data_IF_569880451514
#
_entry.id   IF_569880451514
#
_cell.length_a   1.000
_cell.length_b   1.000
_cell.length_c   1.000
_cell.angle_alpha   90.00
_cell.angle_beta   90.00
_cell.angle_gamma   90.00
#
_symmetry.space_group_name_H-M   'P 1'
#
loop_
_entity.id
_entity.type
_entity.pdbx_description
1 polymer ?
#
# COMPACT_ATOMS: atom_id res chain seq x y z
N UNK A 1 -8.72 13.48 31.16
CA UNK A 1 -8.58 14.12 30.17
C UNK A 1 -8.75 13.13 29.30
N UNK A 2 -9.08 12.86 27.88
CA UNK A 2 -9.41 11.51 27.26
C UNK A 2 -7.93 12.06 26.17
N UNK A 3 -6.96 11.08 25.96
CA UNK A 3 -6.24 10.64 24.93
C UNK A 3 -6.67 9.68 23.89
N UNK A 4 -7.43 10.23 22.94
CA UNK A 4 -8.18 9.28 21.61
C UNK A 4 -6.77 8.54 20.87
N UNK A 5 -7.02 6.95 21.34
CA UNK A 5 -6.31 6.35 20.06
C UNK A 5 -6.77 6.49 18.99
N UNK A 6 -5.66 6.87 18.14
CA UNK A 6 -5.85 6.77 16.24
C UNK A 6 -5.68 4.89 15.76
N UNK A 7 -6.31 4.50 15.45
CA UNK A 7 -5.23 3.16 14.96
C UNK A 7 -4.64 3.27 13.98
N UNK A 8 -3.55 2.61 13.64
CA UNK A 8 -2.59 2.62 12.59
C UNK A 8 -3.58 1.36 11.43
N UNK A 9 -3.27 1.41 10.36
CA UNK A 9 -2.95 0.64 9.35
C UNK A 9 -1.99 -0.53 8.93
N UNK A 10 -2.31 -1.40 9.04
CA UNK A 10 -0.86 -2.32 7.97
C UNK A 10 -1.17 -4.08 7.97
N UNK A 11 -1.31 -4.05 6.84
CA UNK A 11 -1.58 -5.86 6.27
C UNK A 11 -0.14 -5.91 5.99
N UNK A 12 -0.66 -7.88 6.31
CA UNK A 12 1.16 -8.44 6.32
C UNK A 12 1.07 -9.79 5.01
N UNK A 13 1.96 -9.98 4.23
CA UNK A 13 2.30 -10.85 3.73
C UNK A 13 3.69 -11.53 3.25
N UNK A 14 3.48 -13.14 3.62
CA UNK A 14 4.71 -14.08 3.02
C UNK A 14 4.23 -14.82 1.69
N UNK A 15 4.94 -14.76 0.76
CA UNK A 15 4.16 -15.25 -0.34
C UNK A 15 4.11 -16.99 -0.20
N UNK A 16 2.86 -16.97 -0.95
CA UNK A 16 2.92 -18.72 -1.04
C UNK A 16 2.13 -18.28 -2.27
N UNK A 17 1.85 -19.47 -3.45
CA UNK A 17 1.77 -20.09 -4.74
C UNK A 17 0.22 -20.99 -4.75
N UNK A 18 -0.90 -20.39 -4.85
CA UNK A 18 -1.62 -20.94 -5.21
C UNK A 18 -2.57 -21.65 -6.12
N UNK A 19 -2.20 -23.25 -6.24
CA UNK A 19 -3.34 -23.98 -7.82
C UNK A 19 -4.17 -24.11 -7.78
N UNK A 20 -5.06 -23.19 -8.27
CA UNK A 20 -6.75 -23.43 -8.44
C UNK A 20 -6.48 -24.74 -9.72
N UNK A 21 -6.93 -25.95 -8.84
CA UNK A 21 -7.39 -27.05 -9.54
C UNK A 21 -8.53 -28.03 -8.62
N UNK A 22 -9.19 -28.36 -9.19
CA UNK A 22 -11.18 -27.90 -9.16
C UNK A 22 -11.37 -29.36 -8.08
N UNK A 23 -10.65 -30.21 -7.49
CA UNK A 23 -10.76 -30.92 -6.60
C UNK A 23 -9.76 -30.54 -5.17
N UNK A 24 -10.22 -30.07 -3.76
CA UNK A 24 -8.97 -29.98 -2.84
C UNK A 24 -8.38 -28.38 -2.83
N UNK A 25 -8.70 -28.13 -2.24
CA UNK A 25 -7.74 -26.64 -1.24
C UNK A 25 -6.28 -27.32 -0.69
N UNK A 26 -5.45 -27.36 -1.14
CA UNK A 26 -4.36 -27.07 -0.83
C UNK A 26 -2.92 -26.54 -1.05
N UNK A 27 -2.17 -25.98 0.26
CA UNK A 27 -1.49 -25.52 -0.03
C UNK A 27 -0.13 -26.19 0.30
N UNK A 28 1.09 -26.36 -1.32
CA UNK A 28 2.01 -27.35 -1.51
C UNK A 28 3.07 -25.96 -1.08
N UNK A 29 3.81 -26.40 0.17
CA UNK A 29 5.11 -26.04 0.58
C UNK A 29 6.51 -26.85 -0.84
N UNK A 30 7.18 -25.33 -1.45
CA UNK A 30 8.12 -25.80 -2.23
C UNK A 30 9.25 -25.83 -1.06
N UNK A 31 9.84 -27.63 -2.10
CA UNK A 31 10.76 -28.24 -1.27
C UNK A 31 12.22 -27.54 -1.19
N UNK A 32 12.66 -27.23 -0.07
CA UNK A 32 14.02 -27.28 0.10
C UNK A 32 14.67 -25.30 0.31
N UNK A 33 13.71 -24.72 0.75
CA UNK A 33 13.97 -23.47 2.02
C UNK A 33 13.70 -23.46 3.36
N UNK A 34 14.99 -23.28 4.30
CA UNK A 34 15.11 -22.73 5.40
C UNK A 34 14.17 -22.14 6.18
N UNK A 35 13.96 -22.17 7.33
CA UNK A 35 12.47 -21.18 7.75
C UNK A 35 13.05 -19.64 8.38
N UNK A 36 14.49 -19.59 7.92
CA UNK A 36 14.68 -17.62 7.86
C UNK A 36 15.30 -17.17 6.75
N UNK A 37 15.22 -18.01 5.50
CA UNK A 37 15.60 -17.76 4.01
C UNK A 37 14.04 -16.85 3.27
N UNK A 38 14.31 -15.66 3.22
CA UNK A 38 13.67 -15.02 2.06
C UNK A 38 14.11 -15.70 0.89
N UNK A 39 13.57 -16.63 0.03
CA UNK A 39 13.67 -16.79 -1.00
C UNK A 39 13.65 -16.03 -2.10
N UNK A 40 14.79 -15.47 -2.59
CA UNK A 40 15.03 -15.02 -3.90
C UNK A 40 15.08 -16.15 -4.83
N UNK A 41 13.83 -16.44 -5.44
CA UNK A 41 13.71 -17.21 -6.61
C UNK A 41 14.15 -16.64 -8.17
N UNK A 42 14.83 -17.04 -8.63
CA UNK A 42 14.11 -16.50 -10.70
C UNK A 42 13.08 -17.09 -11.09
N UNK A 43 12.54 -16.67 -11.67
CA UNK A 43 11.31 -16.70 -12.66
C UNK A 43 10.04 -16.84 -11.73
N UNK A 44 9.28 -15.93 -11.87
CA UNK A 44 8.22 -15.82 -11.79
C UNK A 44 6.98 -14.90 -10.77
N UNK A 45 6.72 -13.23 -11.37
CA UNK A 45 6.17 -12.49 -10.34
C UNK A 45 6.10 -12.61 -8.68
N UNK A 46 7.07 -11.24 -8.28
CA UNK A 46 7.21 -11.27 -6.76
C UNK A 46 6.19 -9.84 -6.69
N UNK A 47 5.07 -9.79 -5.62
CA UNK A 47 4.47 -9.07 -5.03
C UNK A 47 4.97 -8.87 -3.83
N UNK A 48 5.44 -8.05 -3.77
CA UNK A 48 6.05 -7.13 -2.67
C UNK A 48 5.26 -6.23 -1.92
N UNK A 49 4.26 -6.77 -0.50
CA UNK A 49 3.37 -5.88 -0.46
C UNK A 49 3.52 -4.44 0.15
N UNK A 50 4.34 -4.23 0.75
CA UNK A 50 4.91 -2.47 1.36
C UNK A 50 5.80 -1.74 0.39
N UNK A 51 5.24 -0.23 0.24
CA UNK A 51 5.64 0.63 -0.43
C UNK A 51 7.65 0.68 -0.05
N UNK A 52 7.86 0.30 1.04
CA UNK A 52 9.19 0.22 1.14
C UNK A 52 9.71 -0.87 1.82
N UNK A 53 8.89 -2.46 2.23
CA UNK A 53 9.25 -3.13 2.59
C UNK A 53 9.48 -3.67 4.40
N UNK A 54 8.52 -2.39 4.97
CA UNK A 54 8.98 -2.57 6.72
C UNK A 54 7.07 -2.17 7.15
N UNK A 55 6.54 -2.77 8.07
CA UNK A 55 5.06 -2.96 8.62
C UNK A 55 5.84 -2.54 10.43
N UNK A 56 4.24 -1.74 10.69
CA UNK A 56 4.46 -0.68 12.09
C UNK A 56 4.51 -1.56 13.36
N UNK A 57 4.07 -0.49 14.46
CA UNK A 57 4.57 -0.83 16.15
C UNK A 57 4.31 -1.28 17.46
N UNK A 58 5.50 -1.76 17.14
CA UNK A 58 5.90 -3.17 18.26
C UNK A 58 6.95 -3.04 19.75
N UNK A 59 6.41 -3.61 20.34
CA UNK A 59 7.56 -3.56 21.85
C UNK A 59 9.20 -2.92 21.16
N UNK A 60 9.96 -2.69 21.91
CA UNK A 60 11.40 -2.43 22.47
C UNK A 60 12.18 -3.44 21.19
N UNK A 61 12.67 -2.84 20.48
CA UNK A 61 13.80 -3.72 19.26
C UNK A 61 14.31 -4.57 20.11
N UNK A 62 14.40 -5.93 19.54
CA UNK A 62 15.33 -7.10 19.97
C UNK A 62 16.98 -6.73 19.35
N UNK A 63 17.54 -7.75 20.11
CA UNK A 63 18.95 -7.85 19.82
C UNK A 63 18.93 -7.65 18.00
N UNK A 64 18.53 -7.82 17.05
CA UNK A 64 18.23 -7.20 15.58
C UNK A 64 18.02 -5.92 15.29
N UNK A 65 17.96 -5.44 16.32
CA UNK A 65 17.22 -3.58 16.23
C UNK A 65 15.61 -3.69 15.11
N UNK A 66 15.13 -4.71 15.09
CA UNK A 66 14.15 -4.71 14.46
C UNK A 66 12.65 -5.02 15.29
N UNK A 67 12.02 -3.86 15.01
CA UNK A 67 10.39 -4.25 16.19
C UNK A 67 9.45 -5.06 15.88
N UNK A 68 9.49 -6.08 14.95
CA UNK A 68 8.67 -6.57 14.25
C UNK A 68 8.07 -7.84 15.03
N UNK A 69 9.38 -8.26 15.21
CA UNK A 69 9.60 -9.96 15.91
C UNK A 69 8.62 -9.89 17.32
N UNK A 70 8.65 -9.20 18.10
CA UNK A 70 7.86 -9.07 19.51
C UNK A 70 6.34 -8.83 19.25
N UNK A 71 6.00 -8.03 17.98
CA UNK A 71 4.44 -8.12 17.82
C UNK A 71 3.74 -9.48 17.32
N UNK A 72 4.63 -10.24 16.19
CA UNK A 72 4.35 -11.48 15.87
C UNK A 72 4.04 -12.53 16.59
N UNK A 73 4.92 -12.27 17.78
CA UNK A 73 5.10 -13.32 19.30
C UNK A 73 4.22 -12.97 19.54
N UNK A 74 3.47 -12.10 20.26
CA UNK A 74 1.85 -11.36 20.80
C UNK A 74 1.09 -11.87 19.94
N UNK A 75 0.93 -11.82 18.76
CA UNK A 75 -0.21 -12.46 18.18
C UNK A 75 -0.61 -13.86 18.37
N UNK A 76 0.97 -14.66 17.80
CA UNK A 76 0.82 -15.79 18.04
C UNK A 76 0.24 -16.33 19.62
N UNK A 77 0.72 -15.53 20.66
CA UNK A 77 0.39 -15.94 21.90
C UNK A 77 -1.25 -15.87 22.38
N UNK A 78 -1.34 -14.72 21.48
CA UNK A 78 -3.34 -14.24 22.29
C UNK A 78 -3.80 -15.61 21.10
N UNK A 79 -3.89 -15.52 19.92
CA UNK A 79 -4.18 -16.53 19.03
C UNK A 79 -4.37 -18.34 19.41
N UNK A 80 -3.04 -18.06 20.22
CA UNK A 80 -2.94 -19.72 20.93
C UNK A 80 -3.37 -20.27 22.43
N UNK A 81 -3.72 -19.09 22.72
CA UNK A 81 -4.40 -18.73 24.41
C UNK A 81 -5.80 -19.17 24.02
N UNK A 82 -5.89 -18.86 22.61
CA UNK A 82 -7.70 -18.85 22.68
C UNK A 82 -8.14 -19.83 22.28
N UNK A 83 -9.09 -21.15 22.74
CA UNK A 83 -9.63 -22.31 22.42
C UNK A 83 -10.15 -22.38 20.79
N UNK A 84 -11.58 -21.34 20.71
CA UNK A 84 -11.88 -21.46 19.51
C UNK A 84 -10.89 -20.67 17.87
N UNK A 85 -10.00 -19.89 18.64
CA UNK A 85 -9.03 -19.77 17.59
C UNK A 85 -8.70 -21.29 17.19
N UNK A 86 -7.65 -21.64 17.95
CA UNK A 86 -7.21 -22.80 17.86
C UNK A 86 -8.01 -24.33 17.40
N UNK A 87 -9.23 -24.18 18.03
CA UNK A 87 -10.18 -24.91 16.81
C UNK A 87 -10.87 -24.42 15.12
N UNK A 88 -10.74 -23.38 15.34
CA UNK A 88 -10.87 -22.56 13.92
C UNK A 88 -9.43 -22.83 12.80
N UNK A 89 -8.65 -22.83 12.88
CA UNK A 89 -7.30 -23.31 12.73
C UNK A 89 -6.88 -24.80 12.71
N UNK A 90 -7.40 -25.19 13.37
CA UNK A 90 -7.59 -26.62 12.99
C UNK A 90 -8.61 -27.36 11.80
N UNK A 91 -9.82 -26.97 11.96
CA UNK A 91 -10.03 -26.60 10.30
C UNK A 91 -9.41 -26.62 9.30
N UNK A 92 -8.43 -26.12 9.59
CA UNK A 92 -7.45 -25.65 8.12
C UNK A 92 -6.37 -26.04 7.93
N UNK A 93 -5.88 -26.50 9.18
CA UNK A 93 -4.61 -27.17 8.78
C UNK A 93 -4.47 -28.42 10.32
N UNK A 94 -3.71 -29.48 9.44
CA UNK A 94 -4.22 -30.69 10.03
C UNK A 94 -3.08 -30.88 11.43
N UNK A 95 -1.85 -29.68 11.51
CA UNK A 95 -1.23 -30.04 12.41
C UNK A 95 -1.50 -29.14 13.46
N UNK A 96 -2.56 -28.42 13.38
CA UNK A 96 -2.99 -27.52 15.09
C UNK A 96 -4.18 -28.49 15.36
N UNK A 97 -4.70 -29.51 14.21
CA UNK A 97 -5.92 -30.31 14.82
C UNK A 97 -4.84 -31.01 15.42
N UNK A 98 -4.02 -32.15 15.02
CA UNK A 98 -2.98 -32.55 15.79
C UNK A 98 -2.34 -32.35 17.10
N UNK A 99 -2.74 -30.92 17.56
CA UNK A 99 -1.91 -30.57 18.47
C UNK A 99 -0.99 -30.09 18.73
N UNK A 100 -0.71 -29.28 17.08
CA UNK A 100 0.39 -28.39 17.09
C UNK A 100 0.29 -26.69 17.53
N UNK A 101 0.89 -26.06 17.97
CA UNK A 101 0.87 -24.66 17.97
C UNK A 101 -0.15 -24.23 16.52
N UNK A 102 -0.47 -22.63 16.64
CA UNK A 102 -0.61 -22.02 15.43
C UNK A 102 0.64 -20.86 15.16
N UNK A 103 1.17 -21.38 14.12
CA UNK A 103 2.76 -20.75 13.50
C UNK A 103 2.02 -19.36 12.76
N UNK A 104 3.37 -18.39 12.34
CA UNK A 104 3.25 -17.33 12.15
C UNK A 104 2.84 -17.58 10.07
N UNK A 105 3.10 -18.77 9.83
CA UNK A 105 3.06 -18.88 8.16
C UNK A 105 1.32 -19.52 8.35
N UNK A 106 0.84 -19.97 9.49
CA UNK A 106 -0.66 -20.16 9.19
C UNK A 106 -1.24 -18.82 9.27
N UNK A 107 -1.12 -18.37 9.99
CA UNK A 107 -1.62 -16.46 10.09
C UNK A 107 -1.35 -15.83 9.30
N UNK A 108 -0.30 -16.04 8.61
CA UNK A 108 -0.39 -14.96 7.12
C UNK A 108 -0.85 -15.69 6.37
N UNK A 109 -0.79 -16.77 5.87
CA UNK A 109 -2.04 -17.74 5.04
C UNK A 109 -3.57 -17.34 5.11
N UNK A 110 -3.93 -17.27 6.68
CA UNK A 110 -5.59 -16.74 7.02
C UNK A 110 -5.36 -15.41 6.08
N UNK A 111 -4.81 -14.49 6.69
CA UNK A 111 -4.57 -12.48 6.36
C UNK A 111 -4.83 -12.65 4.96
N UNK A 112 -3.46 -13.48 4.34
CA UNK A 112 -3.74 -13.04 2.69
C UNK A 112 -5.12 -14.22 2.12
N UNK A 113 -5.57 -15.17 2.36
CA UNK A 113 -6.75 -15.54 1.93
C UNK A 113 -8.15 -14.26 2.07
N UNK A 114 -7.83 -13.57 3.18
CA UNK A 114 -9.05 -12.59 3.39
C UNK A 114 -8.64 -11.42 2.43
N UNK A 115 -7.60 -10.97 2.18
CA UNK A 115 -7.24 -9.96 1.47
C UNK A 115 -7.33 -10.21 0.07
N UNK A 116 -7.40 -11.77 -0.78
CA UNK A 116 -7.60 -12.11 -2.04
C UNK A 116 -9.30 -11.68 -1.91
N UNK A 117 -9.79 -12.13 -1.29
CA UNK A 117 -11.43 -11.57 -1.12
C UNK A 117 -11.71 -9.85 -1.79
N UNK A 118 -10.83 -9.10 -1.17
CA UNK A 118 -10.68 -7.36 -1.41
C UNK A 118 -10.76 -7.36 -2.45
N UNK A 119 -10.09 -7.57 -3.40
CA UNK A 119 -9.95 -7.50 -4.77
C UNK A 119 -11.37 -7.03 -5.55
N UNK A 120 -11.19 -5.67 -5.58
CA UNK A 120 -12.30 -4.69 -6.23
C UNK A 120 -12.05 -4.25 -7.27
N UNK A 121 -12.29 -5.05 -8.64
CA UNK A 121 -11.51 -4.61 -9.77
C UNK A 121 -12.84 -4.80 -10.46
N UNK A 122 -13.77 -3.92 -10.62
CA UNK A 122 -15.33 -3.74 -11.84
C UNK A 122 -15.42 -2.00 -11.56
N UNK A 123 -14.56 -1.46 -11.78
CA UNK A 123 -15.08 0.05 -11.71
C UNK A 123 -15.67 0.15 -13.75
N UNK A 124 -15.91 1.67 -13.11
CA UNK A 124 -16.54 1.93 -14.50
C UNK A 124 -15.53 1.80 -16.14
N UNK A 125 -14.32 1.77 -15.90
CA UNK A 125 -13.53 1.19 -17.03
C UNK A 125 -13.64 0.11 -17.21
N UNK A 126 -13.69 -1.32 -16.50
CA UNK A 126 -13.95 -2.48 -17.04
C UNK A 126 -15.29 -2.99 -17.01
N UNK A 127 -16.46 -2.30 -17.19
CA UNK A 127 -17.11 -2.25 -17.52
C UNK A 127 -17.61 -2.28 -18.75
N UNK A 128 -16.86 -0.90 -19.28
CA UNK A 128 -16.41 -0.33 -20.60
C UNK A 128 -15.88 -1.17 -21.27
N UNK A 129 -14.76 -1.46 -20.95
CA UNK A 129 -13.83 -2.40 -21.95
C UNK A 129 -14.71 -4.27 -22.49
N UNK A 130 -15.29 -4.25 -21.23
CA UNK A 130 -16.55 -5.00 -21.57
C UNK A 130 -17.63 -5.12 -22.27
N UNK A 131 -17.77 -3.51 -22.95
CA UNK A 131 -18.56 -3.52 -23.90
C UNK A 131 -19.92 -1.99 -23.63
N UNK A 132 -19.80 -2.68 -22.02
CA UNK A 132 -20.93 -1.51 -21.42
C UNK A 132 -20.65 0.19 -21.71
N UNK A 133 -20.81 0.59 -23.05
CA UNK A 133 -20.36 1.96 -23.30
C UNK A 133 -20.72 3.38 -22.09
N UNK A 134 -21.84 2.86 -21.49
CA UNK A 134 -22.63 3.86 -21.04
C UNK A 134 -22.04 3.66 -19.52
N UNK A 135 -20.93 2.91 -19.14
CA UNK A 135 -20.39 2.65 -18.16
C UNK A 135 -19.55 3.88 -17.57
N UNK A 136 -18.96 4.50 -18.51
CA UNK A 136 -18.15 5.47 -18.39
C UNK A 136 -19.24 6.78 -19.21
N UNK A 137 -18.63 8.00 -17.78
CA UNK A 137 -19.20 9.24 -18.60
C UNK A 137 -18.87 9.86 -19.61
N UNK A 138 -19.20 10.90 -20.54
CA UNK A 138 -18.41 11.75 -21.22
C UNK A 138 -16.49 12.54 -20.76
N UNK A 139 -16.65 13.18 -19.34
CA UNK A 139 -15.84 13.51 -18.63
C UNK A 139 -14.52 12.25 -18.58
N UNK A 140 -15.48 11.13 -17.58
CA UNK A 140 -14.19 9.84 -17.59
C UNK A 140 -13.61 9.71 -18.57
N UNK A 141 -14.13 9.66 -20.03
CA UNK A 141 -13.98 9.38 -21.62
C UNK A 141 -12.93 10.03 -21.73
N UNK A 142 -12.44 11.61 -21.79
CA UNK A 142 -12.02 12.52 -22.32
C UNK A 142 -10.60 12.54 -21.36
N UNK A 143 -10.98 12.13 -19.99
CA UNK A 143 -10.03 11.84 -18.94
C UNK A 143 -8.85 10.88 -19.17
N UNK A 144 -9.69 9.52 -19.58
CA UNK A 144 -8.90 8.40 -19.98
C UNK A 144 -8.17 8.68 -21.17
N UNK A 145 -8.84 9.42 -22.19
CA UNK A 145 -7.58 9.51 -23.52
C UNK A 145 -6.61 10.50 -23.24
N UNK A 146 -6.71 11.40 -22.39
CA UNK A 146 -5.54 12.20 -21.23
C UNK A 146 -4.22 10.89 -20.77
N UNK A 147 -5.07 10.23 -19.96
CA UNK A 147 -4.54 9.21 -19.36
C UNK A 147 -3.18 8.22 -19.74
N UNK A 148 -4.08 7.89 -21.28
CA UNK A 148 -3.54 7.08 -22.05
C UNK A 148 -2.67 7.70 -23.61
N UNK A 149 -2.78 9.12 -23.01
CA UNK A 149 -2.39 9.63 -24.49
C UNK A 149 -1.45 11.15 -23.87
N UNK A 150 -2.01 11.89 -23.94
CA UNK A 150 -0.87 13.22 -23.91
C UNK A 150 -0.47 13.45 -22.09
N UNK A 151 -1.08 13.03 -21.50
CA UNK A 151 -0.69 13.33 -20.01
C UNK A 151 0.42 12.14 -19.74
N UNK A 152 0.39 11.00 -20.86
CA UNK A 152 1.39 9.94 -20.25
C UNK A 152 1.19 9.30 -19.03
N UNK A 153 0.60 8.82 -18.34
CA UNK A 153 0.14 8.10 -16.65
C UNK A 153 0.17 6.92 -16.95
N UNK A 154 0.21 6.56 -18.09
CA UNK A 154 0.07 4.82 -18.36
C UNK A 154 1.53 4.55 -18.87
N UNK A 155 2.57 5.42 -18.86
CA UNK A 155 3.71 5.37 -19.34
C UNK A 155 4.56 4.56 -17.56
N UNK A 156 4.04 4.85 -16.62
CA UNK A 156 4.36 4.19 -15.63
C UNK A 156 3.30 3.19 -14.78
N UNK A 157 2.54 3.84 -14.72
CA UNK A 157 0.92 2.95 -14.21
C UNK A 157 -0.10 2.28 -15.66
N UNK A 158 0.78 1.07 -15.73
CA UNK A 158 0.70 0.56 -17.19
C UNK A 158 -0.57 -0.39 -17.26
N UNK A 159 -1.49 -0.58 -18.14
CA UNK A 159 -2.22 -1.81 -18.13
C UNK A 159 -2.32 -3.18 -19.26
N UNK A 160 -0.46 -3.44 -19.11
CA UNK A 160 0.17 -4.02 -19.78
C UNK A 160 1.08 -5.37 -18.45
N UNK A 161 1.27 -6.14 -19.33
CA UNK A 161 2.52 -6.91 -17.96
C UNK A 161 1.18 -7.76 -17.16
N UNK A 162 2.63 -8.46 -16.41
CA UNK A 162 1.70 -8.95 -14.83
C UNK A 162 0.74 -8.15 -14.16
N UNK A 163 0.69 -7.34 -14.42
CA UNK A 163 -0.54 -6.52 -13.50
C UNK A 163 -1.13 -5.48 -13.90
N UNK A 164 -1.17 -5.74 -15.54
CA UNK A 164 -2.38 -5.20 -16.52
C UNK A 164 -3.54 -4.44 -16.28
N UNK A 165 -4.41 -5.15 -15.15
CA UNK A 165 -5.28 -4.49 -14.38
C UNK A 165 -5.36 -3.82 -13.51
N UNK A 166 -4.64 -3.57 -12.87
CA UNK A 166 -3.81 -2.82 -11.38
C UNK A 166 -3.41 -1.23 -11.82
N UNK A 167 -3.22 -1.05 -13.11
CA UNK A 167 -2.52 0.36 -13.36
C UNK A 167 -1.18 0.26 -13.22
N UNK A 168 -0.25 -0.37 -13.20
CA UNK A 168 0.85 -0.36 -12.40
C UNK A 168 1.85 -1.42 -13.53
N UNK A 169 3.35 -0.59 -13.69
CA UNK A 169 4.21 -1.36 -14.27
C UNK A 169 5.29 -2.37 -12.86
N UNK A 170 4.97 -2.24 -11.68
CA UNK A 170 5.55 -2.16 -10.56
C UNK A 170 6.58 -2.03 -10.32
N UNK A 171 7.39 -1.34 -11.33
CA UNK A 171 9.18 -0.97 -11.37
C UNK A 171 8.51 0.17 -10.27
N UNK A 172 10.25 0.09 -9.59
CA UNK A 172 10.83 1.30 -9.11
C UNK A 172 11.17 2.68 -9.00
N UNK A 173 10.63 3.69 -8.81
CA UNK A 173 11.21 4.91 -9.56
C UNK A 173 10.99 6.00 -8.71
N UNK A 174 11.86 7.39 -8.89
CA UNK A 174 11.90 8.68 -8.05
C UNK A 174 10.81 9.70 -8.67
N UNK A 175 9.84 9.74 -8.45
CA UNK A 175 8.44 10.83 -8.72
C UNK A 175 8.86 11.95 -7.80
N UNK A 176 9.85 12.32 -7.26
CA UNK A 176 10.18 13.69 -6.23
C UNK A 176 9.31 14.13 -5.26
N UNK A 177 8.48 13.37 -4.52
CA UNK A 177 7.79 13.51 -3.73
C UNK A 177 8.60 14.23 -2.12
N UNK A 178 8.04 15.05 -1.82
CA UNK A 178 8.48 15.95 -0.77
C UNK A 178 8.52 15.06 0.60
N UNK A 179 9.92 15.53 1.23
CA UNK A 179 10.02 14.21 2.43
C UNK A 179 9.38 15.00 3.98
N UNK A 180 8.64 13.95 4.04
CA UNK A 180 7.46 14.84 5.73
C UNK A 180 7.73 13.86 6.22
N UNK A 181 8.53 14.73 7.50
CA UNK A 181 8.83 13.45 8.40
C UNK A 181 7.88 13.96 9.84
N UNK A 182 7.69 13.14 10.47
CA UNK A 182 6.75 13.48 12.10
C UNK A 182 7.71 14.02 12.95
N UNK A 183 7.32 14.72 13.91
CA UNK A 183 7.84 15.67 14.90
C UNK A 183 8.59 14.80 16.30
N UNK A 184 8.45 13.91 16.46
CA UNK A 184 8.53 12.55 17.30
C UNK A 184 10.45 12.06 16.92
N UNK A 185 10.95 12.03 17.89
CA UNK A 185 12.71 12.24 17.75
C UNK A 185 12.95 11.06 16.87
N UNK A 186 13.90 10.88 16.36
CA UNK A 186 14.63 9.79 15.72
C UNK A 186 14.77 8.79 16.06
N UNK A 187 14.19 7.51 15.72
CA UNK A 187 14.41 6.25 16.41
C UNK A 187 13.00 6.22 16.87
N UNK A 188 11.98 7.27 17.67
CA UNK A 188 10.94 7.26 18.92
C UNK A 188 9.64 6.45 17.94
N UNK A 189 9.37 6.37 16.68
CA UNK A 189 8.67 5.48 15.35
C UNK A 189 9.35 4.38 14.93
N UNK A 190 8.58 3.93 14.34
CA UNK A 190 8.72 2.52 13.91
C UNK A 190 9.34 2.80 11.89
N UNK A 191 9.42 3.82 11.96
CA UNK A 191 10.21 4.28 10.91
C UNK A 191 11.51 4.56 11.18
N UNK A 192 12.71 4.58 10.71
CA UNK A 192 14.01 5.02 10.74
C UNK A 192 14.41 6.12 9.51
N UNK A 193 13.91 7.01 9.47
CA UNK A 193 14.52 8.35 8.65
C UNK A 193 16.10 8.09 8.59
N UNK A 194 16.81 8.89 7.45
CA UNK A 194 17.96 8.77 6.94
C UNK A 194 18.46 10.05 6.96
N UNK A 195 19.61 10.39 6.49
CA UNK A 195 20.30 11.90 6.47
C UNK A 195 20.77 12.04 7.13
N UNK A 196 21.60 13.38 7.52
CA UNK A 196 21.80 14.15 8.53
C UNK A 196 21.13 14.87 9.39
N UNK A 197 20.06 15.15 8.97
CA UNK A 197 18.38 15.76 9.06
C UNK A 197 17.64 14.49 9.95
N UNK A 198 17.87 13.40 9.91
CA UNK A 198 17.73 12.24 9.97
C UNK A 198 15.35 12.39 9.78
N UNK A 199 15.33 13.31 8.17
CA UNK A 199 14.01 13.52 7.76
C UNK A 199 13.97 12.90 6.60
N UNK A 200 14.96 11.72 5.89
CA UNK A 200 14.99 11.52 4.39
C UNK A 200 14.03 10.05 4.87
N UNK A 201 13.60 9.23 3.46
CA UNK A 201 13.45 8.12 3.60
C UNK A 201 13.75 7.52 2.17
N UNK A 202 15.31 6.74 2.42
CA UNK A 202 16.45 6.34 1.02
C UNK A 202 15.14 5.71 0.24
N UNK A 203 14.34 4.57 0.87
CA UNK A 203 13.05 3.92 -0.35
C UNK A 203 14.09 2.69 -0.40
N UNK A 204 14.17 2.26 -1.10
CA UNK A 204 14.06 0.82 -2.07
C UNK A 204 15.56 0.57 -1.39
N UNK A 205 16.92 1.51 -1.17
CA UNK A 205 17.90 1.85 -0.79
C UNK A 205 17.89 0.99 0.95
N UNK A 206 17.32 1.61 1.70
CA UNK A 206 17.09 0.67 2.91
C UNK A 206 17.17 -0.83 2.80
N UNK A 207 16.36 -1.15 1.42
CA UNK A 207 16.68 -2.51 1.73
C UNK A 207 17.55 -3.05 0.75
N UNK A 208 18.39 -2.67 -0.09
CA UNK A 208 18.91 -3.18 -0.84
C UNK A 208 20.36 -3.01 -0.74
N UNK A 209 20.37 -1.58 0.02
CA UNK A 209 21.87 -1.24 0.56
C UNK A 209 22.63 -0.63 -0.79
N UNK A 210 22.00 -0.18 -1.50
CA UNK A 210 22.77 0.16 -3.25
C UNK A 210 22.06 1.62 -2.86
N UNK A 211 22.98 2.72 -2.72
CA UNK A 211 22.86 4.07 -3.01
C UNK A 211 22.12 4.46 -4.80
N UNK A 212 22.22 3.49 -4.99
CA UNK A 212 21.75 3.49 -7.33
C UNK A 212 19.89 3.78 -6.87
N UNK A 213 19.60 2.72 -5.52
CA UNK A 213 18.30 2.75 -5.67
C UNK A 213 17.66 3.23 -4.67
N UNK A 214 18.12 4.97 -3.93
CA UNK A 214 17.93 5.98 -3.42
C UNK A 214 16.47 6.35 -3.62
N UNK A 215 15.36 6.33 -3.12
CA UNK A 215 14.04 7.61 -3.04
C UNK A 215 13.28 6.70 -4.08
N UNK A 216 13.75 5.50 -4.72
CA UNK A 216 12.94 4.75 -5.19
C UNK A 216 11.90 3.93 -4.44
N UNK A 217 10.47 4.13 -5.11
CA UNK A 217 9.42 3.56 -4.49
C UNK A 217 8.48 2.83 -5.70
N UNK A 218 7.77 1.67 -5.50
CA UNK A 218 7.45 1.27 -6.46
C UNK A 218 6.40 2.06 -6.93
N UNK A 219 6.19 1.76 -8.28
CA UNK A 219 5.07 2.48 -8.62
C UNK A 219 3.65 1.69 -8.48
N UNK A 220 2.65 2.70 -7.39
CA UNK A 220 1.36 1.86 -6.79
C UNK A 220 0.35 1.45 -8.13
N UNK A 221 -0.44 0.38 -7.38
CA UNK A 221 -1.34 0.76 -8.00
C UNK A 221 -2.68 2.03 -8.54
N UNK A 222 -3.04 1.82 -9.36
CA UNK A 222 -4.27 3.34 -9.09
C UNK A 222 -5.73 3.02 -8.61
N UNK A 223 -6.11 1.34 -8.55
CA UNK A 223 -7.42 1.05 -8.55
C UNK A 223 -8.05 1.71 -6.98
N UNK A 224 -9.10 2.16 -7.15
CA UNK A 224 -10.13 3.18 -5.66
C UNK A 224 -9.30 3.97 -5.23
N UNK A 225 -8.09 4.48 -5.63
CA UNK A 225 -7.52 5.65 -5.63
C UNK A 225 -8.62 6.70 -4.38
N UNK A 226 -10.09 7.11 -4.76
CA UNK A 226 -10.57 8.01 -4.95
C UNK A 226 -11.01 7.93 -3.13
N UNK A 227 -10.95 6.66 -2.70
CA UNK A 227 -11.21 6.36 -1.00
C UNK A 227 -10.18 6.39 0.06
N UNK A 228 -8.72 7.06 -0.58
CA UNK A 228 -7.53 6.78 -0.34
C UNK A 228 -7.78 8.32 0.56
N UNK A 229 -7.36 8.23 1.54
CA UNK A 229 -7.45 10.09 2.17
C UNK A 229 -5.89 10.56 2.20
N UNK A 230 -4.85 9.84 1.85
CA UNK A 230 -3.56 10.27 1.86
C UNK A 230 -2.61 9.79 0.37
N UNK A 231 -1.58 10.37 -0.42
CA UNK A 231 -1.09 9.41 -1.88
C UNK A 231 0.19 9.67 -1.22
N UNK A 232 0.64 8.79 -2.37
CA UNK A 232 2.47 8.42 -1.89
C UNK A 232 2.85 7.79 -0.98
N UNK A 233 4.12 7.57 -0.86
CA UNK A 233 4.11 6.37 0.27
C UNK A 233 4.41 7.03 1.89
N UNK A 234 4.35 8.35 1.95
CA UNK A 234 4.49 8.94 3.19
C UNK A 234 3.39 10.10 3.37
N UNK A 235 2.55 10.06 2.07
CA UNK A 235 1.11 10.66 2.56
C UNK A 235 1.16 11.92 2.34
N UNK A 236 2.16 12.73 1.40
CA UNK A 236 2.09 14.29 1.95
C UNK A 236 1.73 15.12 1.17
N UNK A 237 -0.01 14.49 0.87
CA UNK A 237 -0.74 14.78 -0.43
C UNK A 237 -1.95 13.86 0.02
N UNK A 238 -3.10 15.04 0.57
CA UNK A 238 -4.14 14.94 1.04
C UNK A 238 -5.53 14.86 -0.43
N UNK A 239 -5.13 15.22 -0.91
CA UNK A 239 -5.91 15.61 -2.19
C UNK A 239 -5.86 14.68 -3.50
N UNK A 240 -6.18 14.59 -4.32
CA UNK A 240 -5.85 13.67 -5.28
C UNK A 240 -5.72 14.66 -6.63
N UNK A 241 -6.26 15.55 -6.87
CA UNK A 241 -5.96 16.80 -6.97
C UNK A 241 -4.36 17.19 -7.56
N UNK A 242 -3.74 17.15 -6.12
CA UNK A 242 -2.68 18.03 -5.94
C UNK A 242 -1.70 16.49 -6.22
N UNK A 243 -2.00 15.51 -5.94
CA UNK A 243 -1.28 14.29 -6.39
C UNK A 243 -0.51 14.21 -7.98
N UNK A 244 -2.01 14.43 -8.56
CA UNK A 244 -1.80 14.44 -10.01
C UNK A 244 -0.82 15.73 -10.36
N UNK A 245 -1.47 16.69 -10.08
CA UNK A 245 -0.96 18.16 -10.30
C UNK A 245 0.66 17.64 -10.12
N UNK A 246 1.33 17.33 -8.69
CA UNK A 246 2.63 16.87 -8.98
C UNK A 246 3.22 15.56 -9.59
N UNK A 247 2.47 15.08 -10.21
CA UNK A 247 2.95 14.26 -11.51
C UNK A 247 3.15 15.59 -12.74
N UNK A 248 2.49 16.21 -13.01
CA UNK A 248 2.29 17.08 -14.29
C UNK A 248 3.53 17.65 -14.39
N UNK A 249 3.73 18.25 -12.97
CA UNK A 249 5.09 19.66 -13.07
C UNK A 249 5.69 19.38 -11.46
N UNK A 250 6.53 18.23 -11.46
CA UNK A 250 7.55 17.66 -10.19
C UNK A 250 8.33 18.56 -10.01
N UNK A 251 9.05 19.31 -10.46
CA UNK A 251 9.97 20.67 -10.13
C UNK A 251 9.59 21.45 -9.32
N UNK A 252 7.99 22.07 -9.83
CA UNK A 252 7.25 23.20 -9.76
C UNK A 252 6.46 22.73 -8.05
N UNK A 253 5.72 21.68 -8.29
CA UNK A 253 5.20 21.35 -7.10
C UNK A 253 5.96 20.87 -5.72
N UNK A 254 6.93 20.45 -5.48
CA UNK A 254 8.25 19.76 -4.97
C UNK A 254 8.68 21.14 -4.07
N UNK A 255 9.33 22.53 -5.26
CA UNK A 255 9.93 23.39 -4.85
C UNK A 255 9.13 24.28 -4.09
N UNK A 256 8.02 24.10 -4.28
CA UNK A 256 7.12 25.27 -3.68
C UNK A 256 5.92 24.66 -2.71
N UNK A 257 6.70 22.83 -2.75
CA UNK A 257 5.48 22.30 -1.70
C UNK A 257 5.63 22.85 -0.25
N UNK A 258 4.36 22.67 0.65
CA UNK A 258 3.71 23.59 1.81
C UNK A 258 3.21 22.42 2.71
N UNK A 259 3.34 21.67 4.01
CA UNK A 259 2.53 20.34 4.41
C UNK A 259 1.50 21.07 5.16
N UNK A 260 1.33 22.38 5.14
CA UNK A 260 0.03 22.92 5.97
C UNK A 260 -0.58 23.08 5.42
N UNK A 261 -0.45 23.67 4.08
CA UNK A 261 -1.57 24.38 2.91
C UNK A 261 -1.90 22.64 2.19
N UNK A 262 -1.08 21.40 1.97
CA UNK A 262 -1.80 20.32 2.03
C UNK A 262 -1.96 19.21 2.65
N UNK A 263 -2.43 20.14 3.94
CA UNK A 263 -3.30 19.80 4.73
C UNK A 263 -3.05 18.12 5.64
N UNK A 264 -1.44 17.88 5.85
CA UNK A 264 -1.46 16.99 5.81
C UNK A 264 -1.28 17.04 7.96
N UNK A 265 -0.99 15.89 8.82
CA UNK A 265 -1.12 15.90 9.73
C UNK A 265 -0.50 16.95 10.69
N UNK A 266 -0.58 17.41 11.89
CA UNK A 266 0.43 18.53 12.24
C UNK A 266 1.35 18.06 12.67
N UNK A 267 1.64 16.90 12.86
CA UNK A 267 3.24 16.35 13.34
C UNK A 267 3.99 15.96 12.11
N UNK A 268 3.45 15.86 11.01
CA UNK A 268 4.19 15.73 9.50
C UNK A 268 4.64 17.38 9.48
N UNK A 269 4.06 18.53 9.69
CA UNK A 269 3.89 20.12 9.39
C UNK A 269 5.69 20.43 9.78
N UNK A 270 6.61 19.76 10.79
CA UNK A 270 7.48 20.53 11.88
C UNK A 270 8.51 20.78 10.84
N UNK A 271 8.77 19.32 9.59
CA UNK A 271 10.52 19.47 9.48
C UNK A 271 9.82 18.47 7.91
N UNK A 272 10.42 19.52 7.07
CA UNK A 272 11.13 18.87 5.63
C UNK A 272 12.38 18.33 5.12
N UNK A 273 12.49 17.48 4.82
CA UNK A 273 13.88 16.57 4.28
C UNK A 273 14.32 17.52 2.74
N UNK A 274 15.42 17.25 2.43
CA UNK A 274 15.77 17.95 1.55
C UNK A 274 15.50 17.97 -0.08
N UNK A 275 15.25 18.81 -1.01
CA UNK A 275 14.02 18.10 -1.98
C UNK A 275 15.32 17.69 -3.17
N UNK A 276 15.98 18.78 -3.02
CA UNK A 276 17.53 18.80 -4.54
C UNK A 276 18.15 17.23 -4.17
N UNK A 277 18.17 16.88 -3.41
CA UNK A 277 18.86 14.58 -3.58
C UNK A 277 17.82 13.83 -4.15
N UNK A 278 16.65 14.47 -3.93
CA UNK A 278 15.36 13.83 -4.82
C UNK A 278 14.82 14.47 -6.08
N UNK A 279 15.24 15.06 -6.49
CA UNK A 279 15.11 16.01 -7.72
C UNK A 279 16.50 15.35 -8.60
N UNK A 280 17.35 15.14 -8.13
CA UNK A 280 18.55 14.78 -8.85
C UNK A 280 18.43 13.41 -9.57
N UNK A 281 17.09 12.58 -8.79
CA UNK A 281 17.34 11.08 -9.05
C UNK A 281 16.03 11.30 -9.78
N UNK A 282 15.29 12.28 -10.38
CA UNK A 282 13.97 12.45 -10.49
C UNK A 282 13.89 10.99 -11.75
N UNK A 283 12.89 10.46 -12.35
CA UNK A 283 12.46 9.10 -13.38
C UNK A 283 12.52 10.38 -14.72
N UNK A 284 13.33 10.04 -15.92
CA UNK A 284 13.56 10.51 -16.89
C UNK A 284 12.02 11.43 -17.62
N UNK A 285 11.12 10.22 -17.33
CA UNK A 285 9.68 10.46 -17.69
C UNK A 285 9.07 11.60 -16.85
N UNK A 286 9.56 12.24 -16.02
CA UNK A 286 8.85 13.44 -15.16
C UNK A 286 9.33 14.45 -15.28
N UNK A 287 10.57 14.98 -16.20
CA UNK A 287 11.59 16.00 -16.07
C UNK A 287 11.09 16.63 -16.92
N UNK A 288 9.90 17.10 -17.72
CA UNK A 288 9.21 17.84 -18.80
C UNK A 288 8.30 17.90 -18.00
N UNK A 289 7.49 18.97 -17.56
CA UNK A 289 6.45 19.20 -17.20
C UNK A 289 5.09 19.41 -18.54
N UNK A 290 3.96 18.65 -17.97
CA UNK A 290 3.13 18.67 -19.12
C UNK A 290 1.37 19.52 -18.82
N UNK A 291 1.20 20.77 -19.28
CA UNK A 291 0.29 21.69 -19.66
C UNK A 291 -0.94 21.04 -19.88
N UNK A 292 -1.87 21.10 -19.33
CA UNK A 292 -3.75 20.33 -18.65
C UNK A 292 -4.16 22.00 -18.58
N UNK A 293 -4.99 22.39 -19.54
CA UNK A 293 -5.77 23.07 -19.25
C UNK A 293 -7.02 23.20 -18.03
N UNK A 294 -7.97 23.75 -17.60
CA UNK A 294 -8.73 23.55 -16.81
C UNK A 294 -9.43 22.18 -16.34
N UNK A 295 -10.28 22.17 -18.21
CA UNK A 295 -10.87 20.86 -18.46
C UNK A 295 -10.65 20.24 -18.13
N UNK A 296 -9.04 19.93 -19.47
CA UNK A 296 -8.74 18.84 -19.28
C UNK A 296 -8.12 17.83 -18.21
N UNK A 297 -7.67 18.66 -17.12
CA UNK A 297 -7.32 18.30 -15.84
C UNK A 297 -8.38 17.94 -14.87
N UNK A 298 -9.46 18.52 -15.07
CA UNK A 298 -11.25 17.97 -14.71
C UNK A 298 -11.40 16.43 -15.17
N UNK A 299 -11.29 16.62 -16.13
CA UNK A 299 -11.51 15.25 -17.06
C UNK A 299 -10.19 14.16 -16.19
N UNK A 300 -9.36 14.53 -16.76
CA UNK A 300 -8.44 13.59 -15.74
C UNK A 300 -8.37 12.89 -14.47
N UNK A 301 -8.93 13.98 -13.29
CA UNK A 301 -9.10 13.44 -12.42
C UNK A 301 -10.71 12.81 -11.68
N UNK A 302 -11.69 12.95 -13.22
CA UNK A 302 -12.78 12.58 -12.90
C UNK A 302 -12.72 10.82 -13.59
N UNK A 303 -11.85 10.71 -14.47
CA UNK A 303 -11.37 9.86 -14.69
C UNK A 303 -10.47 8.39 -13.53
N UNK A 304 -9.57 9.24 -12.85
CA UNK A 304 -8.24 8.65 -11.87
C UNK A 304 -9.27 8.35 -10.83
N UNK A 305 -10.45 9.28 -10.48
CA UNK A 305 -11.21 9.43 -9.17
C UNK A 305 -12.56 8.61 -9.50
N UNK A 306 -13.17 8.47 -10.36
CA UNK A 306 -14.45 7.75 -10.77
C UNK A 306 -14.20 6.76 -11.54
N UNK A 307 -13.93 6.91 -12.63
CA UNK A 307 -13.50 5.60 -13.68
C UNK A 307 -12.65 4.67 -13.04
N UNK A 308 -11.91 4.80 -12.03
CA UNK A 308 -11.24 4.15 -11.83
C UNK A 308 -11.89 2.85 -10.12
N UNK A 309 -12.85 3.54 -9.47
CA UNK A 309 -13.22 3.12 -8.67
C UNK A 309 -14.59 2.22 -8.57
N UNK A 310 -14.32 1.05 -7.99
CA UNK A 310 -15.35 0.03 -7.81
C UNK A 310 -16.27 0.50 -6.54
N UNK A 311 -17.50 0.17 -6.88
CA UNK A 311 -18.23 0.97 -5.53
C UNK A 311 -18.16 -0.09 -4.77
N UNK A 312 -17.82 -1.24 -4.33
CA UNK A 312 -17.52 -2.01 -3.13
C UNK A 312 -16.73 -1.69 -2.51
N UNK A 313 -15.33 -0.87 -3.08
CA UNK A 313 -14.33 -0.18 -2.24
C UNK A 313 -14.66 1.49 -1.37
N UNK A 314 -15.89 1.16 -1.82
CA UNK A 314 -16.39 2.50 -0.84
C UNK A 314 -16.78 1.89 0.91
N UNK A 315 -16.56 3.04 1.68
CA UNK A 315 -16.47 2.63 3.08
C UNK A 315 -17.77 2.04 3.66
N UNK A 316 -18.71 2.35 3.36
CA UNK A 316 -20.38 1.69 3.36
C UNK A 316 -20.27 0.12 3.32
N UNK A 317 -19.20 -0.10 2.49
CA UNK A 317 -19.55 -1.66 2.52
C UNK A 317 -17.90 -2.27 2.94
N UNK A 318 -16.86 -1.37 2.58
CA UNK A 318 -15.72 -2.25 4.02
C UNK A 318 -16.46 -2.19 5.06
N UNK A 319 -16.90 -1.68 5.53
CA UNK A 319 -17.49 -1.12 7.10
C UNK A 319 -18.13 -2.73 7.65
N UNK A 320 -18.86 -3.10 6.55
CA UNK A 320 -19.59 -4.26 6.65
C UNK A 320 -18.70 -5.70 6.74
N UNK A 321 -17.48 -5.66 6.52
CA UNK A 321 -16.78 -6.95 7.04
C UNK A 321 -15.92 -6.81 8.52
N UNK A 322 -16.45 -5.43 8.83
CA UNK A 322 -16.16 -4.91 10.39
C UNK A 322 -17.04 -6.43 11.58
N UNK A 323 -16.79 -7.24 12.04
CA UNK A 323 -17.51 -8.22 12.72
C UNK A 323 -17.79 -7.86 13.92
N UNK A 324 -19.09 -8.12 14.40
CA UNK A 324 -19.97 -7.67 15.15
C UNK A 324 -19.13 -8.13 16.83
N UNK A 325 -18.64 -9.22 16.32
CA UNK A 325 -17.68 -9.88 17.84
C UNK A 325 -16.71 -10.82 17.01
N UNK A 326 -15.48 -10.91 17.94
CA UNK A 326 -14.37 -11.79 17.82
C UNK A 326 -14.26 -13.19 18.33
N UNK A 327 -13.63 -14.46 18.01
CA UNK A 327 -13.68 -15.53 18.89
C UNK A 327 -13.40 -15.17 20.48
N UNK A 328 -12.50 -14.49 20.81
CA UNK A 328 -11.83 -14.00 21.78
C UNK A 328 -12.66 -13.43 22.76
N UNK A 329 -14.43 -13.35 22.58
CA UNK A 329 -14.97 -12.03 23.37
C UNK A 329 -14.26 -10.70 23.55
N UNK A 330 -13.18 -10.66 22.93
CA UNK A 330 -12.74 -9.29 23.18
C UNK A 330 -13.42 -7.82 22.82
N UNK A 331 -13.49 -6.85 22.70
CA UNK A 331 -13.75 -6.11 22.18
C UNK A 331 -13.64 -5.42 20.86
N UNK A 332 -14.21 -5.52 20.21
CA UNK A 332 -13.89 -5.40 18.20
C UNK A 332 -13.35 -3.58 18.35
N UNK A 333 -12.27 -3.55 17.28
CA UNK A 333 -11.78 -2.23 17.22
C UNK A 333 -12.88 -1.07 16.68
N UNK A 334 -12.70 0.09 17.18
CA UNK A 334 -13.67 1.32 16.31
C UNK A 334 -12.59 1.23 15.15
N UNK A 335 -13.36 1.36 13.83
CA UNK A 335 -12.94 1.57 12.89
C UNK A 335 -12.64 3.51 12.66
N UNK A 336 -11.41 3.78 12.25
CA UNK A 336 -12.41 5.19 11.74
C UNK A 336 -12.92 5.45 10.72
N UNK A 337 -14.06 5.78 10.98
CA UNK A 337 -14.93 5.87 9.22
C UNK A 337 -15.83 4.49 9.70
N UNK A 338 -16.16 3.79 10.34
CA UNK A 338 -17.02 3.01 10.57
C UNK A 338 -18.29 3.96 11.72
N UNK A 339 -19.47 3.69 11.80
CA UNK A 339 -20.31 3.96 12.39
C UNK A 339 -20.30 2.93 13.43
#
# INVERSE_FOLDING_TARGET
>A
MTHGFRPARLCSATCYRRRLTSRRRRWSKLPGLPESAVPTTSDGTLFCQFDDGLGEIVPSPDATGFRNKPIRRKGLELLNHDPEYRRLFGELFPEVAGGKPIDFTMFGLAIAEFELTLTFANAPIDRFARGQRDAMTDSEKRGALLFFGRARCVTCHAVAGDANEMFTDVKNRVVGVPQVAPYFGVGTGNMIFDGPGQDEDFGLEQVTGNRADRYKFRTAPLRNLAVAPAFFHNGAFTRLEDAIRHHLDVDESARHYNPVAAGVALDLTHRLGPIEPVLGRLDRKLRNPIELNRTEFSDLVAFVRDGLLDERARREHLCKLVPRSVPSGSPVLQFQGCP
#
